data_IF_983895629959
#
_entry.id   IF_983895629959
#
_cell.length_a   1.000
_cell.length_b   1.000
_cell.length_c   1.000
_cell.angle_alpha   90.00
_cell.angle_beta   90.00
_cell.angle_gamma   90.00
#
_symmetry.space_group_name_H-M   'P 1'
#
loop_
_entity.id
_entity.type
_entity.pdbx_description
1 polymer ?
2 non-polymer ?
3 non-polymer ?
4 non-polymer ?
5 water ?
#
# COMPACT_ATOMS: atom_id res chain seq x y z
N UNK A 5 -30.97 -0.52 4.34
CA UNK A 5 -30.36 -1.00 3.05
C UNK A 5 -29.76 -2.41 3.03
N UNK A 6 -29.12 -2.74 1.91
CA UNK A 6 -28.56 -4.08 1.66
C UNK A 6 -27.15 -4.26 2.24
N UNK A 7 -26.79 -5.52 2.53
CA UNK A 7 -25.46 -5.90 3.01
C UNK A 7 -24.59 -6.24 1.81
N UNK A 8 -23.47 -5.55 1.67
CA UNK A 8 -22.51 -5.75 0.59
C UNK A 8 -21.35 -6.55 1.18
N UNK A 9 -20.96 -7.61 0.48
CA UNK A 9 -19.81 -8.40 0.85
C UNK A 9 -18.82 -8.34 -0.31
N UNK A 10 -17.56 -8.02 -0.02
CA UNK A 10 -16.56 -7.78 -1.05
C UNK A 10 -15.14 -8.20 -0.73
N UNK A 11 -14.35 -8.41 -1.78
CA UNK A 11 -12.94 -8.74 -1.72
C UNK A 11 -12.31 -7.96 -2.85
N UNK A 12 -11.36 -7.10 -2.52
CA UNK A 12 -10.63 -6.36 -3.55
C UNK A 12 -9.38 -7.09 -4.02
N UNK A 13 -9.03 -6.90 -5.30
CA UNK A 13 -7.84 -7.53 -5.87
C UNK A 13 -7.18 -6.66 -6.90
N UNK A 14 -5.91 -6.92 -7.15
CA UNK A 14 -5.18 -6.19 -8.17
C UNK A 14 -5.44 -6.86 -9.55
N UNK A 15 -6.04 -6.17 -10.53
CA UNK A 15 -6.30 -6.83 -11.83
C UNK A 15 -5.02 -6.99 -12.67
N UNK A 16 -4.93 -8.12 -13.39
CA UNK A 16 -3.75 -8.47 -14.19
C UNK A 16 -4.08 -8.44 -15.67
N UNK A 17 -3.06 -8.66 -16.53
CA UNK A 17 -3.28 -8.63 -17.98
C UNK A 17 -4.26 -9.71 -18.46
N UNK A 18 -4.40 -10.78 -17.69
CA UNK A 18 -5.26 -11.90 -18.05
C UNK A 18 -6.67 -11.84 -17.49
N UNK A 19 -7.00 -10.82 -16.69
CA UNK A 19 -8.23 -10.81 -15.92
C UNK A 19 -9.49 -10.94 -16.79
N UNK A 20 -9.56 -10.22 -17.90
CA UNK A 20 -10.70 -10.33 -18.84
C UNK A 20 -10.85 -11.76 -19.37
N UNK A 21 -9.74 -12.31 -19.86
CA UNK A 21 -9.73 -13.70 -20.34
C UNK A 21 -10.21 -14.66 -19.24
N UNK A 22 -9.67 -14.51 -18.02
CA UNK A 22 -10.04 -15.37 -16.88
C UNK A 22 -11.51 -15.24 -16.51
N UNK A 23 -12.02 -14.00 -16.57
CA UNK A 23 -13.44 -13.77 -16.34
C UNK A 23 -14.27 -14.45 -17.46
N UNK A 24 -13.87 -14.23 -18.72
CA UNK A 24 -14.51 -14.89 -19.89
C UNK A 24 -14.60 -16.38 -19.67
N UNK A 25 -13.46 -16.99 -19.30
CA UNK A 25 -13.39 -18.43 -19.07
C UNK A 25 -14.20 -18.94 -17.89
N UNK A 26 -14.46 -18.09 -16.91
CA UNK A 26 -15.36 -18.47 -15.82
C UNK A 26 -16.85 -18.40 -16.16
N UNK A 27 -17.20 -17.81 -17.30
CA UNK A 27 -18.59 -17.60 -17.68
C UNK A 27 -19.21 -16.35 -17.10
N UNK A 28 -18.39 -15.41 -16.62
CA UNK A 28 -18.87 -14.08 -16.30
C UNK A 28 -19.07 -13.36 -17.61
N UNK A 29 -20.04 -12.45 -17.64
CA UNK A 29 -20.30 -11.60 -18.81
C UNK A 29 -20.08 -10.13 -18.45
N UNK A 30 -19.48 -9.40 -19.37
CA UNK A 30 -19.33 -7.97 -19.26
C UNK A 30 -20.65 -7.25 -19.51
N UNK A 31 -21.24 -6.66 -18.47
CA UNK A 31 -22.53 -5.97 -18.59
C UNK A 31 -22.42 -4.51 -19.10
N UNK A 32 -21.55 -3.71 -18.50
CA UNK A 32 -21.33 -2.35 -19.00
C UNK A 32 -20.04 -1.72 -18.53
N UNK A 33 -19.72 -0.62 -19.19
CA UNK A 33 -18.63 0.22 -18.81
C UNK A 33 -19.24 1.55 -18.45
N UNK A 34 -18.64 2.27 -17.52
CA UNK A 34 -19.15 3.58 -17.10
C UNK A 34 -18.02 4.40 -16.48
N UNK A 35 -18.03 5.67 -16.79
CA UNK A 35 -17.11 6.63 -16.22
C UNK A 35 -17.92 7.60 -15.37
N UNK A 36 -17.44 7.87 -14.15
CA UNK A 36 -18.20 8.67 -13.19
C UNK A 36 -17.28 9.27 -12.09
N UNK A 37 -17.74 10.38 -11.56
CA UNK A 37 -17.10 11.04 -10.39
C UNK A 37 -17.72 10.54 -9.08
N UNK A 38 -16.88 10.26 -8.11
CA UNK A 38 -17.30 10.09 -6.71
C UNK A 38 -16.74 11.27 -5.89
N UNK A 39 -17.50 11.72 -4.92
CA UNK A 39 -17.03 12.74 -4.00
C UNK A 39 -17.38 12.26 -2.58
N UNK A 40 -16.37 12.18 -1.72
CA UNK A 40 -16.52 11.70 -0.36
C UNK A 40 -16.45 12.88 0.59
N UNK A 41 -17.21 12.78 1.69
CA UNK A 41 -17.42 13.87 2.63
C UNK A 41 -17.11 13.42 4.06
N UNK A 42 -16.53 14.33 4.85
CA UNK A 42 -16.32 14.09 6.27
C UNK A 42 -16.12 15.42 6.99
N UNK A 43 -16.04 15.38 8.31
CA UNK A 43 -15.72 16.58 9.09
C UNK A 43 -14.22 16.77 9.04
N UNK A 44 -13.73 17.94 9.49
CA UNK A 44 -12.29 18.18 9.68
C UNK A 44 -11.62 17.10 10.53
N UNK A 45 -12.35 16.58 11.52
CA UNK A 45 -11.84 15.54 12.42
C UNK A 45 -12.01 14.10 11.88
N UNK A 46 -12.51 13.96 10.65
CA UNK A 46 -12.78 12.67 10.08
C UNK A 46 -13.68 11.81 10.95
N UNK A 47 -14.72 12.42 11.51
CA UNK A 47 -15.64 11.70 12.41
C UNK A 47 -16.30 10.48 11.74
N UNK A 48 -16.72 10.62 10.49
CA UNK A 48 -17.31 9.47 9.80
C UNK A 48 -16.34 8.34 9.55
N UNK A 49 -15.22 8.63 8.90
CA UNK A 49 -14.34 7.60 8.40
C UNK A 49 -13.67 6.89 9.61
N UNK A 50 -13.35 7.62 10.67
CA UNK A 50 -12.81 6.99 11.88
C UNK A 50 -13.80 6.05 12.57
N UNK A 51 -15.10 6.26 12.38
CA UNK A 51 -16.12 5.32 12.84
C UNK A 51 -16.60 4.36 11.70
N UNK A 52 -15.83 4.24 10.63
CA UNK A 52 -16.09 3.27 9.55
C UNK A 52 -17.40 3.55 8.81
N UNK A 53 -17.75 4.84 8.73
CA UNK A 53 -18.84 5.30 7.91
C UNK A 53 -18.27 6.11 6.73
N UNK A 54 -18.84 5.92 5.55
CA UNK A 54 -18.32 6.48 4.31
C UNK A 54 -19.48 7.11 3.53
N UNK A 55 -19.46 8.43 3.40
CA UNK A 55 -20.52 9.19 2.78
C UNK A 55 -20.05 9.71 1.45
N UNK A 56 -20.77 9.38 0.41
CA UNK A 56 -20.43 9.87 -0.88
C UNK A 56 -21.57 10.24 -1.79
N UNK A 57 -21.27 11.18 -2.70
CA UNK A 57 -22.16 11.51 -3.81
C UNK A 57 -21.50 10.97 -5.07
N UNK A 58 -22.23 10.12 -5.79
CA UNK A 58 -21.76 9.49 -7.00
C UNK A 58 -22.57 9.99 -8.17
N UNK A 59 -21.86 10.49 -9.17
CA UNK A 59 -22.50 10.94 -10.41
C UNK A 59 -23.28 9.77 -11.02
N UNK A 60 -24.52 10.03 -11.40
CA UNK A 60 -25.42 9.02 -11.94
C UNK A 60 -26.17 8.22 -10.89
N UNK A 61 -25.77 8.23 -9.61
CA UNK A 61 -26.48 7.43 -8.58
C UNK A 61 -26.96 8.25 -7.40
N UNK A 62 -26.32 9.37 -7.07
CA UNK A 62 -26.76 10.16 -5.93
C UNK A 62 -25.99 9.79 -4.68
N UNK A 63 -26.63 9.95 -3.53
CA UNK A 63 -25.98 9.84 -2.23
C UNK A 63 -25.99 8.43 -1.72
N UNK A 64 -24.89 8.04 -1.06
CA UNK A 64 -24.73 6.67 -0.59
C UNK A 64 -23.96 6.73 0.73
N UNK A 65 -24.39 5.97 1.74
CA UNK A 65 -23.68 5.89 2.98
C UNK A 65 -23.34 4.43 3.24
N UNK A 66 -22.06 4.12 3.38
CA UNK A 66 -21.65 2.78 3.82
C UNK A 66 -21.56 2.76 5.33
N UNK A 67 -22.23 1.80 5.97
CA UNK A 67 -22.24 1.67 7.43
C UNK A 67 -21.57 0.37 7.79
N UNK A 68 -20.90 0.32 8.94
CA UNK A 68 -20.18 -0.90 9.23
C UNK A 68 -21.10 -2.11 9.37
N UNK A 69 -20.66 -3.24 8.83
CA UNK A 69 -21.39 -4.50 8.87
C UNK A 69 -21.71 -5.01 10.27
N UNK A 70 -22.63 -5.97 10.32
CA UNK A 70 -23.09 -6.55 11.58
C UNK A 70 -22.35 -7.87 11.92
N UNK A 71 -21.81 -8.56 10.90
CA UNK A 71 -21.08 -9.84 11.07
C UNK A 71 -19.57 -9.63 11.00
N UNK A 72 -18.80 -10.64 11.45
CA UNK A 72 -17.33 -10.60 11.43
C UNK A 72 -16.74 -11.25 10.19
N UNK A 73 -16.37 -10.45 9.19
CA UNK A 73 -15.86 -10.94 7.91
C UNK A 73 -14.59 -10.23 7.48
N UNK A 74 -14.05 -9.36 8.34
CA UNK A 74 -12.92 -8.52 7.94
C UNK A 74 -11.64 -9.36 7.83
N UNK A 75 -10.67 -8.78 7.13
CA UNK A 75 -9.47 -9.48 6.67
C UNK A 75 -9.26 -8.94 5.25
N UNK A 76 -8.70 -9.75 4.33
CA UNK A 76 -8.72 -9.25 2.94
C UNK A 76 -10.16 -8.93 2.47
N UNK A 77 -11.16 -9.51 3.14
CA UNK A 77 -12.58 -9.28 2.85
C UNK A 77 -13.18 -8.22 3.78
N UNK A 78 -14.33 -7.67 3.39
CA UNK A 78 -15.09 -6.74 4.26
C UNK A 78 -16.61 -6.66 3.95
N UNK A 79 -17.37 -6.04 4.87
CA UNK A 79 -18.85 -6.02 4.84
C UNK A 79 -19.44 -4.73 5.33
N UNK A 80 -20.34 -4.17 4.52
CA UNK A 80 -20.95 -2.88 4.82
C UNK A 80 -22.40 -2.99 4.49
N UNK A 81 -23.21 -2.20 5.19
CA UNK A 81 -24.59 -1.98 4.83
C UNK A 81 -24.58 -0.73 3.98
N UNK A 82 -25.19 -0.77 2.81
CA UNK A 82 -25.20 0.37 1.90
C UNK A 82 -26.56 1.07 2.01
N UNK A 83 -26.59 2.30 2.49
CA UNK A 83 -27.82 3.06 2.65
C UNK A 83 -27.92 4.08 1.53
N UNK A 84 -28.98 3.97 0.73
CA UNK A 84 -29.23 4.87 -0.41
C UNK A 84 -30.46 5.80 -0.28
N UNK A 85 -31.37 5.52 0.65
CA UNK A 85 -32.43 6.47 0.97
C UNK A 85 -31.85 7.72 1.60
N UNK A 86 -32.04 8.88 0.99
CA UNK A 86 -31.54 10.11 1.59
C UNK A 86 -32.07 10.33 3.01
N UNK A 87 -33.32 9.96 3.28
CA UNK A 87 -33.90 10.16 4.60
C UNK A 87 -33.14 9.32 5.62
N UNK A 88 -32.90 8.05 5.24
CA UNK A 88 -32.11 7.13 6.06
C UNK A 88 -30.67 7.62 6.28
N UNK A 89 -30.07 8.21 5.28
CA UNK A 89 -28.71 8.76 5.36
C UNK A 89 -28.67 9.93 6.35
N UNK A 90 -29.60 10.85 6.17
CA UNK A 90 -29.68 12.00 7.08
C UNK A 90 -29.94 11.56 8.52
N UNK A 91 -30.83 10.59 8.69
CA UNK A 91 -31.13 10.13 10.04
C UNK A 91 -29.83 9.60 10.72
N UNK A 92 -29.01 8.91 9.95
CA UNK A 92 -27.79 8.37 10.50
C UNK A 92 -26.74 9.49 10.73
N UNK A 93 -26.65 10.45 9.81
CA UNK A 93 -25.76 11.59 10.00
C UNK A 93 -26.10 12.44 11.22
N UNK A 94 -27.39 12.63 11.48
CA UNK A 94 -27.82 13.35 12.67
C UNK A 94 -27.39 12.62 13.93
N UNK A 95 -27.62 11.31 13.96
CA UNK A 95 -27.23 10.51 15.10
C UNK A 95 -25.70 10.59 15.35
N UNK A 96 -24.89 10.49 14.29
CA UNK A 96 -23.43 10.47 14.47
C UNK A 96 -22.84 11.85 14.73
N UNK A 97 -23.32 12.87 14.04
CA UNK A 97 -22.64 14.15 14.03
C UNK A 97 -23.36 15.27 14.74
N UNK A 98 -24.65 15.17 14.93
CA UNK A 98 -25.41 16.35 15.28
C UNK A 98 -26.38 15.96 16.34
N UNK A 99 -27.63 16.33 16.10
CA UNK A 99 -28.72 16.02 16.99
C UNK A 99 -29.86 15.46 16.13
N UNK A 100 -30.54 14.46 16.67
CA UNK A 100 -31.76 13.95 16.07
C UNK A 100 -32.90 14.96 16.14
N UNK A 101 -32.74 16.05 16.90
CA UNK A 101 -33.69 17.18 16.91
C UNK A 101 -33.65 18.09 15.68
N UNK A 102 -32.60 17.99 14.87
CA UNK A 102 -32.49 18.81 13.68
C UNK A 102 -33.60 18.49 12.65
N UNK A 103 -33.96 19.48 11.84
CA UNK A 103 -34.99 19.34 10.82
C UNK A 103 -34.47 18.47 9.68
N UNK A 104 -35.20 17.40 9.33
CA UNK A 104 -34.79 16.62 8.18
C UNK A 104 -34.88 17.41 6.86
N UNK A 105 -33.92 17.17 6.00
CA UNK A 105 -33.84 17.73 4.66
C UNK A 105 -32.93 16.79 3.83
N UNK A 106 -32.80 17.06 2.53
CA UNK A 106 -31.89 16.31 1.66
C UNK A 106 -30.45 16.36 2.15
N UNK A 107 -29.65 15.37 1.75
CA UNK A 107 -28.27 15.28 2.21
C UNK A 107 -27.51 16.55 1.89
N UNK A 108 -27.62 17.05 0.66
CA UNK A 108 -26.92 18.30 0.29
C UNK A 108 -27.29 19.45 1.18
N UNK A 109 -28.57 19.53 1.55
CA UNK A 109 -29.04 20.61 2.40
C UNK A 109 -28.51 20.57 3.83
N UNK A 110 -28.09 19.42 4.33
CA UNK A 110 -27.64 19.34 5.73
C UNK A 110 -26.15 19.40 5.97
N UNK A 111 -25.36 19.40 4.89
CA UNK A 111 -23.91 19.23 4.95
C UNK A 111 -23.27 20.31 5.79
N UNK A 112 -23.63 21.56 5.47
CA UNK A 112 -23.13 22.73 6.15
C UNK A 112 -23.41 22.75 7.65
N UNK A 113 -24.65 22.42 8.04
CA UNK A 113 -25.00 22.33 9.48
C UNK A 113 -24.22 21.26 10.21
N UNK A 114 -23.82 20.18 9.51
CA UNK A 114 -23.05 19.12 10.13
C UNK A 114 -21.56 19.28 9.90
N UNK A 115 -21.13 20.36 9.25
CA UNK A 115 -19.73 20.70 9.07
C UNK A 115 -19.01 19.62 8.21
N UNK A 116 -19.73 19.10 7.22
CA UNK A 116 -19.28 18.05 6.35
C UNK A 116 -18.72 18.76 5.15
N UNK A 117 -17.50 18.40 4.77
CA UNK A 117 -16.91 18.95 3.56
C UNK A 117 -16.24 17.86 2.71
N UNK A 118 -15.88 18.19 1.47
CA UNK A 118 -15.30 17.20 0.57
C UNK A 118 -13.93 16.82 1.08
N UNK A 119 -13.70 15.53 1.31
CA UNK A 119 -12.35 15.06 1.62
C UNK A 119 -11.64 14.49 0.41
N UNK A 120 -12.40 14.06 -0.60
CA UNK A 120 -11.88 13.42 -1.80
C UNK A 120 -12.87 13.51 -2.95
N UNK A 121 -12.36 13.69 -4.17
CA UNK A 121 -13.18 13.69 -5.36
C UNK A 121 -12.34 13.20 -6.52
N UNK A 122 -12.84 12.21 -7.26
CA UNK A 122 -12.07 11.67 -8.35
C UNK A 122 -12.98 10.87 -9.26
N UNK A 123 -12.52 10.80 -10.50
CA UNK A 123 -13.24 10.08 -11.56
C UNK A 123 -12.68 8.69 -11.67
N UNK A 124 -13.58 7.74 -11.90
CA UNK A 124 -13.28 6.37 -12.16
C UNK A 124 -13.96 5.87 -13.44
N UNK A 125 -13.28 4.99 -14.16
CA UNK A 125 -13.83 4.25 -15.26
C UNK A 125 -13.91 2.79 -14.83
N UNK A 126 -15.12 2.24 -14.89
CA UNK A 126 -15.42 0.95 -14.34
C UNK A 126 -15.94 0.00 -15.43
N UNK A 127 -15.38 -1.21 -15.48
CA UNK A 127 -15.81 -2.26 -16.40
C UNK A 127 -16.50 -3.30 -15.55
N UNK A 128 -17.80 -3.44 -15.74
CA UNK A 128 -18.62 -4.18 -14.82
C UNK A 128 -19.10 -5.53 -15.38
N UNK A 129 -18.72 -6.60 -14.69
CA UNK A 129 -19.06 -7.97 -15.03
C UNK A 129 -20.01 -8.62 -14.05
N UNK A 130 -20.76 -9.60 -14.55
CA UNK A 130 -21.73 -10.38 -13.79
C UNK A 130 -21.40 -11.86 -13.87
N UNK A 131 -21.44 -12.54 -12.73
CA UNK A 131 -21.32 -14.01 -12.67
C UNK A 131 -22.57 -14.66 -12.03
N UNK A 132 -23.23 -15.55 -12.77
CA UNK A 132 -24.37 -16.36 -12.28
C UNK A 132 -23.90 -17.71 -11.76
N UNK A 142 -26.18 -13.72 -7.78
CA UNK A 142 -25.03 -13.54 -8.65
C UNK A 142 -23.87 -12.80 -7.96
N UNK A 143 -22.69 -12.85 -8.58
CA UNK A 143 -21.60 -11.98 -8.17
C UNK A 143 -21.39 -10.92 -9.22
N UNK A 144 -20.96 -9.76 -8.73
CA UNK A 144 -20.46 -8.67 -9.55
C UNK A 144 -18.94 -8.63 -9.42
N UNK A 145 -18.24 -8.41 -10.53
CA UNK A 145 -16.83 -8.15 -10.55
C UNK A 145 -16.63 -6.81 -11.27
N UNK A 146 -16.15 -5.79 -10.54
CA UNK A 146 -15.94 -4.46 -11.10
C UNK A 146 -14.46 -4.22 -11.22
N UNK A 147 -14.00 -3.87 -12.42
CA UNK A 147 -12.60 -3.56 -12.67
C UNK A 147 -12.52 -2.09 -12.91
N UNK A 148 -11.85 -1.38 -12.00
CA UNK A 148 -11.87 0.07 -11.92
C UNK A 148 -10.51 0.66 -12.23
N UNK A 149 -10.51 1.80 -12.91
CA UNK A 149 -9.32 2.60 -13.09
C UNK A 149 -9.63 4.03 -12.62
N UNK A 150 -8.86 4.52 -11.63
CA UNK A 150 -9.04 5.89 -11.09
C UNK A 150 -8.23 6.91 -11.87
N UNK A 151 -8.71 8.14 -11.96
CA UNK A 151 -8.06 9.28 -12.69
C UNK A 151 -6.82 9.98 -12.03
N UNK A 152 -6.37 9.41 -10.93
CA UNK A 152 -5.07 9.78 -10.37
C UNK A 152 -4.03 8.71 -10.63
N UNK A 153 -4.40 7.62 -11.30
CA UNK A 153 -3.46 6.59 -11.68
C UNK A 153 -3.40 5.48 -10.68
N UNK A 154 -4.40 4.59 -10.72
CA UNK A 154 -4.51 3.43 -9.84
C UNK A 154 -5.65 2.53 -10.35
N UNK A 155 -5.41 1.22 -10.36
CA UNK A 155 -6.35 0.24 -10.88
C UNK A 155 -6.63 -0.78 -9.79
N UNK A 156 -7.88 -1.17 -9.61
CA UNK A 156 -8.28 -2.16 -8.61
C UNK A 156 -9.55 -2.88 -9.04
N UNK A 157 -9.72 -4.09 -8.56
CA UNK A 157 -10.89 -4.92 -8.79
C UNK A 157 -11.57 -5.32 -7.51
N UNK A 158 -12.85 -5.62 -7.62
CA UNK A 158 -13.56 -6.21 -6.51
C UNK A 158 -14.56 -7.26 -7.00
N UNK A 159 -14.63 -8.32 -6.23
CA UNK A 159 -15.63 -9.35 -6.36
C UNK A 159 -16.62 -9.07 -5.25
N UNK A 160 -17.90 -8.98 -5.60
CA UNK A 160 -18.89 -8.50 -4.67
C UNK A 160 -20.21 -9.25 -4.76
N UNK A 161 -20.88 -9.41 -3.62
CA UNK A 161 -22.24 -9.93 -3.54
C UNK A 161 -23.02 -9.02 -2.63
N UNK A 162 -24.32 -8.92 -2.89
CA UNK A 162 -25.21 -8.11 -2.08
C UNK A 162 -26.29 -9.06 -1.59
N UNK A 163 -26.48 -9.09 -0.28
CA UNK A 163 -27.50 -9.92 0.33
C UNK A 163 -28.41 -9.09 1.24
N UNK A 164 -29.52 -9.70 1.62
CA UNK A 164 -30.57 -9.04 2.43
C UNK A 164 -30.39 -9.31 3.92
N UNK A 165 -30.01 -10.55 4.29
CA UNK A 165 -29.90 -10.97 5.69
C UNK A 165 -28.51 -11.49 6.04
N UNK A 166 -28.13 -11.35 7.31
CA UNK A 166 -26.82 -11.78 7.81
C UNK A 166 -26.55 -13.25 7.54
N UNK A 167 -27.56 -14.10 7.70
CA UNK A 167 -27.39 -15.54 7.51
C UNK A 167 -27.02 -15.93 6.07
N UNK A 168 -27.25 -15.04 5.11
CA UNK A 168 -26.73 -15.23 3.75
C UNK A 168 -25.25 -14.85 3.58
N UNK A 169 -24.61 -14.18 4.55
CA UNK A 169 -23.25 -13.66 4.37
C UNK A 169 -22.19 -14.74 4.20
N UNK A 170 -22.24 -15.81 5.03
CA UNK A 170 -21.23 -16.87 4.90
C UNK A 170 -21.16 -17.48 3.51
N UNK A 171 -22.32 -17.82 2.95
CA UNK A 171 -22.42 -18.40 1.61
C UNK A 171 -21.93 -17.45 0.51
N UNK A 172 -22.25 -16.16 0.65
CA UNK A 172 -21.75 -15.14 -0.27
C UNK A 172 -20.24 -15.02 -0.15
N UNK A 173 -19.77 -14.90 1.08
CA UNK A 173 -18.35 -14.83 1.33
C UNK A 173 -17.54 -16.00 0.69
N UNK A 174 -18.09 -17.22 0.74
CA UNK A 174 -17.47 -18.41 0.11
C UNK A 174 -17.27 -18.24 -1.39
N UNK A 175 -18.31 -17.85 -2.09
CA UNK A 175 -18.23 -17.64 -3.54
C UNK A 175 -17.20 -16.57 -3.92
N UNK A 176 -17.21 -15.48 -3.16
CA UNK A 176 -16.25 -14.38 -3.36
C UNK A 176 -14.80 -14.88 -3.32
N UNK A 177 -14.50 -15.75 -2.36
CA UNK A 177 -13.16 -16.34 -2.21
C UNK A 177 -12.82 -17.29 -3.36
N UNK A 178 -13.76 -18.16 -3.68
CA UNK A 178 -13.59 -19.10 -4.78
C UNK A 178 -13.34 -18.38 -6.11
N UNK A 179 -14.02 -17.27 -6.34
CA UNK A 179 -13.91 -16.58 -7.60
C UNK A 179 -12.60 -15.83 -7.67
N UNK A 180 -12.24 -15.11 -6.60
CA UNK A 180 -10.90 -14.54 -6.52
C UNK A 180 -9.77 -15.59 -6.76
N UNK A 181 -9.90 -16.76 -6.17
CA UNK A 181 -8.92 -17.80 -6.36
C UNK A 181 -8.86 -18.28 -7.83
N UNK A 182 -10.02 -18.54 -8.43
CA UNK A 182 -10.08 -18.95 -9.84
C UNK A 182 -9.50 -17.89 -10.78
N UNK A 183 -9.52 -16.62 -10.36
CA UNK A 183 -8.85 -15.53 -11.07
C UNK A 183 -7.32 -15.58 -10.91
N UNK A 184 -6.82 -16.31 -9.94
CA UNK A 184 -5.38 -16.44 -9.71
C UNK A 184 -4.87 -15.21 -8.98
N UNK A 185 -5.66 -14.75 -8.03
CA UNK A 185 -5.39 -13.56 -7.26
C UNK A 185 -4.75 -14.08 -5.97
N UNK A 186 -3.50 -13.63 -5.65
CA UNK A 186 -2.82 -14.22 -4.48
C UNK A 186 -3.69 -14.15 -3.21
N UNK A 187 -3.72 -15.23 -2.43
CA UNK A 187 -4.52 -15.29 -1.19
C UNK A 187 -4.12 -14.18 -0.20
N UNK A 188 -2.83 -13.92 -0.08
CA UNK A 188 -2.28 -12.93 0.87
C UNK A 188 -2.69 -11.51 0.49
N UNK A 189 -2.79 -11.27 -0.81
CA UNK A 189 -3.04 -9.94 -1.33
C UNK A 189 -4.36 -9.32 -0.78
N UNK A 190 -4.27 -8.06 -0.36
CA UNK A 190 -5.41 -7.29 0.16
C UNK A 190 -5.29 -5.93 -0.50
N UNK A 191 -5.77 -5.82 -1.73
CA UNK A 191 -5.54 -4.59 -2.53
C UNK A 191 -6.30 -3.42 -1.91
N UNK A 192 -5.68 -2.23 -1.82
CA UNK A 192 -6.41 -1.12 -1.17
C UNK A 192 -7.51 -0.47 -2.00
N UNK A 193 -8.49 0.08 -1.30
CA UNK A 193 -9.56 0.86 -1.94
C UNK A 193 -9.00 2.11 -2.64
N UNK A 194 -9.67 2.50 -3.72
CA UNK A 194 -9.29 3.71 -4.45
C UNK A 194 -9.21 4.93 -3.54
N UNK A 195 -10.20 5.11 -2.67
CA UNK A 195 -10.24 6.20 -1.69
C UNK A 195 -9.01 6.22 -0.77
N UNK A 196 -8.55 5.03 -0.36
CA UNK A 196 -7.40 4.95 0.50
C UNK A 196 -6.10 5.34 -0.22
N UNK A 197 -5.95 4.97 -1.48
CA UNK A 197 -4.78 5.38 -2.27
C UNK A 197 -4.81 6.93 -2.45
N UNK A 198 -6.01 7.45 -2.71
CA UNK A 198 -6.22 8.90 -2.92
C UNK A 198 -5.80 9.62 -1.63
N UNK A 199 -6.23 9.10 -0.48
CA UNK A 199 -5.90 9.76 0.77
C UNK A 199 -4.43 9.70 1.02
N UNK A 200 -3.80 8.57 0.72
CA UNK A 200 -2.35 8.43 0.91
C UNK A 200 -1.57 9.42 0.06
N UNK A 201 -1.97 9.57 -1.19
CA UNK A 201 -1.21 10.42 -2.12
C UNK A 201 -1.50 11.92 -1.92
N UNK A 202 -2.76 12.25 -1.64
CA UNK A 202 -3.25 13.61 -1.69
C UNK A 202 -3.80 14.18 -0.40
N UNK A 203 -4.08 13.36 0.62
CA UNK A 203 -4.52 13.88 1.91
C UNK A 203 -3.74 13.24 3.00
N UNK A 204 -2.41 13.45 3.00
CA UNK A 204 -1.55 12.61 3.82
C UNK A 204 -1.80 12.71 5.30
N UNK A 205 -2.25 13.86 5.80
CA UNK A 205 -2.52 13.99 7.23
C UNK A 205 -3.77 13.21 7.63
N UNK A 206 -4.76 13.16 6.72
CA UNK A 206 -5.95 12.31 6.92
C UNK A 206 -5.59 10.83 6.91
N UNK A 207 -4.76 10.44 5.96
CA UNK A 207 -4.29 9.08 5.87
C UNK A 207 -3.56 8.64 7.14
N UNK A 208 -2.69 9.49 7.66
CA UNK A 208 -1.97 9.18 8.90
C UNK A 208 -2.91 9.02 10.09
N UNK A 209 -3.93 9.86 10.14
CA UNK A 209 -4.95 9.77 11.19
C UNK A 209 -5.64 8.40 11.14
N UNK A 210 -6.03 7.97 9.94
CA UNK A 210 -6.61 6.65 9.76
C UNK A 210 -5.62 5.56 10.17
N UNK A 211 -4.34 5.70 9.78
CA UNK A 211 -3.30 4.72 10.23
C UNK A 211 -3.18 4.63 11.73
N UNK A 212 -2.98 5.76 12.39
CA UNK A 212 -2.88 5.84 13.84
C UNK A 212 -4.07 5.29 14.60
N UNK A 213 -5.26 5.36 14.03
CA UNK A 213 -6.45 4.77 14.63
C UNK A 213 -6.62 3.26 14.37
N UNK A 214 -6.09 2.74 13.25
CA UNK A 214 -6.22 1.32 12.89
C UNK A 214 -5.34 0.42 13.78
N UNK A 215 -4.08 0.83 13.95
CA UNK A 215 -3.20 0.26 14.97
C UNK A 215 -3.56 0.79 16.36
N UNK A 216 -4.27 1.93 16.39
CA UNK A 216 -5.02 2.46 17.53
C UNK A 216 -4.11 3.04 18.61
N UNK B 5 32.37 0.29 -4.34
CA UNK B 5 31.47 0.29 -3.14
C UNK B 5 31.94 -0.61 -2.01
N UNK B 6 31.03 -0.87 -1.07
CA UNK B 6 31.28 -1.77 0.07
C UNK B 6 30.17 -2.82 0.16
N UNK B 7 30.52 -4.00 0.71
CA UNK B 7 29.57 -5.12 0.86
C UNK B 7 28.74 -4.97 2.14
N UNK B 8 27.41 -5.01 2.00
CA UNK B 8 26.48 -5.02 3.14
C UNK B 8 25.92 -6.44 3.35
N UNK B 9 26.16 -6.98 4.54
CA UNK B 9 25.47 -8.18 5.01
C UNK B 9 24.41 -7.73 6.02
N UNK B 10 23.21 -8.25 5.88
CA UNK B 10 22.14 -7.82 6.76
C UNK B 10 21.03 -8.83 6.92
N UNK B 11 20.35 -8.70 8.04
CA UNK B 11 19.13 -9.43 8.29
C UNK B 11 18.05 -8.44 8.67
N UNK B 12 16.87 -8.61 8.07
CA UNK B 12 15.72 -7.80 8.40
C UNK B 12 14.80 -8.49 9.43
N UNK B 13 14.13 -7.66 10.23
CA UNK B 13 13.25 -8.15 11.28
C UNK B 13 12.12 -7.19 11.60
N UNK B 14 11.01 -7.73 12.11
CA UNK B 14 9.91 -6.92 12.62
C UNK B 14 10.29 -6.46 14.02
N UNK B 15 10.47 -5.13 14.23
CA UNK B 15 10.84 -4.65 15.58
C UNK B 15 9.61 -4.51 16.48
N UNK B 16 9.84 -4.09 17.73
CA UNK B 16 8.78 -3.98 18.74
C UNK B 16 8.98 -2.80 19.69
N UNK B 17 8.12 -2.68 20.72
CA UNK B 17 8.18 -1.54 21.67
C UNK B 17 9.38 -1.58 22.63
N UNK B 18 9.79 -2.78 23.03
CA UNK B 18 10.93 -2.96 23.92
C UNK B 18 12.28 -3.00 23.20
N UNK B 19 12.29 -3.18 21.87
CA UNK B 19 13.57 -3.36 21.16
C UNK B 19 14.44 -2.12 21.21
N UNK B 20 13.82 -0.93 21.33
CA UNK B 20 14.55 0.29 21.66
C UNK B 20 15.26 0.15 23.01
N UNK B 21 14.54 -0.33 24.03
CA UNK B 21 15.13 -0.56 25.36
C UNK B 21 16.18 -1.69 25.39
N UNK B 22 15.90 -2.81 24.71
CA UNK B 22 16.87 -3.92 24.55
C UNK B 22 18.23 -3.41 24.11
N UNK B 23 18.25 -2.67 22.99
CA UNK B 23 19.47 -2.06 22.44
C UNK B 23 20.27 -1.27 23.50
N UNK B 24 19.57 -0.42 24.26
CA UNK B 24 20.22 0.42 25.28
C UNK B 24 20.82 -0.40 26.42
N UNK B 25 20.06 -1.38 26.92
CA UNK B 25 20.57 -2.33 27.92
C UNK B 25 21.69 -3.21 27.35
N UNK B 26 21.59 -3.53 26.06
CA UNK B 26 22.61 -4.28 25.34
C UNK B 26 23.91 -3.47 25.09
N UNK B 27 23.87 -2.15 25.36
CA UNK B 27 25.04 -1.28 25.31
C UNK B 27 25.18 -0.45 24.03
N UNK B 28 24.10 -0.35 23.25
CA UNK B 28 24.12 0.40 21.97
C UNK B 28 24.05 1.91 22.19
N UNK B 29 24.57 2.66 21.23
CA UNK B 29 24.60 4.13 21.27
C UNK B 29 23.83 4.72 20.08
N UNK B 30 22.76 5.48 20.38
CA UNK B 30 21.91 6.11 19.36
C UNK B 30 22.70 7.17 18.60
N UNK B 31 23.05 6.89 17.34
CA UNK B 31 23.89 7.80 16.56
C UNK B 31 23.08 9.03 16.11
N UNK B 32 22.04 8.78 15.30
CA UNK B 32 21.10 9.83 14.85
C UNK B 32 19.67 9.29 14.74
N UNK B 33 18.71 10.21 14.84
CA UNK B 33 17.37 10.03 14.31
C UNK B 33 17.26 10.91 13.07
N UNK B 34 16.81 10.34 11.96
CA UNK B 34 16.71 11.07 10.69
C UNK B 34 15.43 10.68 9.98
N UNK B 35 14.95 11.62 9.17
CA UNK B 35 13.80 11.47 8.30
C UNK B 35 14.24 11.80 6.86
N UNK B 36 13.93 10.92 5.91
CA UNK B 36 14.40 11.06 4.54
C UNK B 36 13.49 10.39 3.56
N UNK B 37 13.33 11.01 2.40
CA UNK B 37 12.64 10.38 1.29
C UNK B 37 13.59 9.55 0.50
N UNK B 38 13.14 8.38 0.09
CA UNK B 38 13.77 7.54 -0.92
C UNK B 38 12.83 7.48 -2.09
N UNK B 39 13.39 7.58 -3.29
CA UNK B 39 12.65 7.36 -4.50
C UNK B 39 13.41 6.34 -5.37
N UNK B 40 12.76 5.22 -5.69
CA UNK B 40 13.36 4.12 -6.43
C UNK B 40 13.02 4.18 -7.88
N UNK B 41 13.96 3.75 -8.72
CA UNK B 41 13.88 3.91 -10.16
C UNK B 41 14.01 2.56 -10.88
N UNK B 42 13.33 2.42 -12.02
CA UNK B 42 13.46 1.22 -12.90
C UNK B 42 12.79 1.49 -14.21
N UNK B 43 13.00 0.62 -15.20
CA UNK B 43 12.27 0.71 -16.46
C UNK B 43 10.84 0.21 -16.24
N UNK B 44 10.00 0.43 -17.24
CA UNK B 44 8.63 -0.11 -17.21
C UNK B 44 8.65 -1.64 -17.22
N UNK B 45 9.69 -2.22 -17.84
CA UNK B 45 9.88 -3.68 -17.81
C UNK B 45 10.53 -4.22 -16.51
N UNK B 46 10.76 -3.36 -15.52
CA UNK B 46 11.48 -3.69 -14.29
C UNK B 46 12.84 -4.34 -14.55
N UNK B 47 13.53 -3.86 -15.59
CA UNK B 47 14.81 -4.47 -15.99
C UNK B 47 15.80 -4.54 -14.84
N UNK B 48 15.91 -3.45 -14.07
CA UNK B 48 16.85 -3.41 -12.94
C UNK B 48 16.48 -4.36 -11.83
N UNK B 49 15.27 -4.25 -11.35
CA UNK B 49 14.84 -4.97 -10.17
C UNK B 49 14.76 -6.48 -10.45
N UNK B 50 14.43 -6.89 -11.69
CA UNK B 50 14.47 -8.30 -12.11
C UNK B 50 15.90 -8.87 -12.11
N UNK B 51 16.88 -8.05 -12.48
CA UNK B 51 18.30 -8.40 -12.33
C UNK B 51 18.85 -8.18 -10.88
N UNK B 52 17.98 -7.86 -9.91
CA UNK B 52 18.40 -7.64 -8.50
C UNK B 52 19.31 -6.39 -8.29
N UNK B 53 19.08 -5.36 -9.12
CA UNK B 53 19.72 -4.06 -8.96
C UNK B 53 18.68 -3.02 -8.52
N UNK B 54 19.02 -2.24 -7.51
CA UNK B 54 18.08 -1.33 -6.84
C UNK B 54 18.65 0.07 -6.84
N UNK B 55 18.09 0.93 -7.68
CA UNK B 55 18.53 2.30 -7.83
C UNK B 55 17.57 3.23 -7.13
N UNK B 56 18.12 4.08 -6.27
CA UNK B 56 17.33 5.08 -5.57
C UNK B 56 18.03 6.41 -5.47
N UNK B 57 17.24 7.46 -5.43
CA UNK B 57 17.70 8.75 -4.98
C UNK B 57 17.21 8.97 -3.54
N UNK B 58 18.14 9.17 -2.63
CA UNK B 58 17.83 9.41 -1.24
C UNK B 58 18.10 10.83 -0.84
N UNK B 59 17.08 11.48 -0.30
CA UNK B 59 17.21 12.82 0.27
C UNK B 59 18.37 12.94 1.22
N UNK B 60 19.20 13.94 0.97
CA UNK B 60 20.38 14.24 1.79
C UNK B 60 21.58 13.33 1.58
N UNK B 61 21.45 12.34 0.71
CA UNK B 61 22.54 11.41 0.40
C UNK B 61 22.87 11.35 -1.07
N UNK B 62 21.88 11.44 -1.95
CA UNK B 62 22.14 11.29 -3.37
C UNK B 62 21.80 9.91 -3.91
N UNK B 63 22.49 9.56 -5.00
CA UNK B 63 22.12 8.39 -5.76
C UNK B 63 22.85 7.23 -5.18
N UNK B 64 22.15 6.11 -5.09
CA UNK B 64 22.73 4.87 -4.54
C UNK B 64 22.23 3.70 -5.36
N UNK B 65 23.12 2.76 -5.64
CA UNK B 65 22.76 1.58 -6.39
C UNK B 65 23.24 0.39 -5.59
N UNK B 66 22.34 -0.56 -5.35
CA UNK B 66 22.75 -1.84 -4.74
C UNK B 66 22.83 -2.90 -5.80
N UNK B 67 24.00 -3.54 -5.87
CA UNK B 67 24.25 -4.71 -6.72
C UNK B 67 24.34 -5.96 -5.86
N UNK B 68 23.87 -7.11 -6.38
CA UNK B 68 23.87 -8.42 -5.67
C UNK B 68 25.10 -8.75 -4.81
N UNK B 77 19.11 -12.80 5.40
CA UNK B 77 19.90 -13.55 4.43
C UNK B 77 20.05 -12.80 3.09
N UNK B 78 20.40 -11.51 3.16
CA UNK B 78 20.75 -10.70 1.96
C UNK B 78 22.19 -10.16 1.96
N UNK B 79 22.76 -10.03 0.75
CA UNK B 79 24.17 -9.67 0.52
C UNK B 79 24.29 -8.72 -0.70
N UNK B 80 24.53 -7.43 -0.46
CA UNK B 80 24.58 -6.39 -1.52
C UNK B 80 25.80 -5.48 -1.44
N UNK B 81 26.24 -4.97 -2.60
CA UNK B 81 27.28 -3.95 -2.63
C UNK B 81 26.63 -2.60 -2.87
N UNK B 82 26.80 -1.67 -1.93
CA UNK B 82 26.30 -0.32 -2.11
C UNK B 82 27.29 0.51 -2.94
N UNK B 83 26.87 0.92 -4.14
CA UNK B 83 27.63 1.85 -4.97
C UNK B 83 27.11 3.25 -4.84
N UNK B 84 28.00 4.16 -4.42
CA UNK B 84 27.62 5.57 -4.28
C UNK B 84 28.31 6.54 -5.21
N UNK B 85 29.43 6.16 -5.82
CA UNK B 85 30.02 6.99 -6.88
C UNK B 85 29.06 7.04 -8.06
N UNK B 86 28.64 8.24 -8.47
CA UNK B 86 27.77 8.33 -9.62
C UNK B 86 28.41 7.75 -10.87
N UNK B 87 29.72 7.98 -11.04
CA UNK B 87 30.40 7.42 -12.19
C UNK B 87 30.23 5.92 -12.21
N UNK B 88 30.44 5.27 -11.05
CA UNK B 88 30.29 3.84 -10.97
C UNK B 88 28.84 3.39 -11.19
N UNK B 89 27.87 4.16 -10.68
CA UNK B 89 26.47 3.83 -10.90
C UNK B 89 26.13 3.83 -12.39
N UNK B 90 26.46 4.92 -13.05
CA UNK B 90 26.16 5.08 -14.48
C UNK B 90 26.87 4.00 -15.34
N UNK B 91 28.12 3.68 -15.01
CA UNK B 91 28.84 2.57 -15.68
C UNK B 91 28.01 1.29 -15.66
N UNK B 92 27.48 0.99 -14.49
CA UNK B 92 26.68 -0.20 -14.29
C UNK B 92 25.33 -0.13 -15.03
N UNK B 93 24.71 1.06 -15.02
CA UNK B 93 23.44 1.25 -15.72
C UNK B 93 23.62 1.05 -17.24
N UNK B 94 24.68 1.63 -17.79
CA UNK B 94 25.04 1.47 -19.21
C UNK B 94 25.18 0.00 -19.57
N UNK B 95 25.88 -0.72 -18.70
CA UNK B 95 26.15 -2.13 -18.88
C UNK B 95 24.84 -2.92 -18.92
N UNK B 96 23.98 -2.67 -17.93
CA UNK B 96 22.71 -3.40 -17.79
C UNK B 96 21.65 -3.02 -18.80
N UNK B 97 21.52 -1.74 -19.10
CA UNK B 97 20.33 -1.23 -19.79
C UNK B 97 20.57 -0.68 -21.18
N UNK B 98 21.77 -0.17 -21.46
CA UNK B 98 22.06 0.46 -22.75
C UNK B 98 23.25 -0.20 -23.41
N UNK B 99 24.26 0.61 -23.74
CA UNK B 99 25.59 0.12 -24.07
C UNK B 99 26.65 1.02 -23.40
N UNK B 100 27.84 0.45 -23.21
CA UNK B 100 28.98 1.20 -22.66
C UNK B 100 29.53 2.27 -23.59
N UNK B 101 28.98 2.39 -24.80
CA UNK B 101 29.36 3.43 -25.76
C UNK B 101 28.69 4.79 -25.50
N UNK B 102 27.64 4.83 -24.67
CA UNK B 102 26.97 6.09 -24.34
C UNK B 102 27.90 7.06 -23.60
N UNK B 103 27.66 8.35 -23.78
CA UNK B 103 28.46 9.38 -23.14
C UNK B 103 28.21 9.36 -21.62
N UNK B 104 29.28 9.30 -20.79
CA UNK B 104 29.06 9.43 -19.33
C UNK B 104 28.52 10.78 -18.89
N UNK B 105 27.67 10.77 -17.87
CA UNK B 105 27.08 11.96 -17.26
C UNK B 105 26.58 11.56 -15.90
N UNK B 106 26.09 12.51 -15.09
CA UNK B 106 25.51 12.19 -13.79
C UNK B 106 24.26 11.32 -13.91
N UNK B 107 23.92 10.65 -12.81
CA UNK B 107 22.78 9.71 -12.82
C UNK B 107 21.52 10.38 -13.31
N UNK B 108 21.25 11.58 -12.83
CA UNK B 108 20.03 12.27 -13.21
C UNK B 108 20.00 12.54 -14.71
N UNK B 109 21.16 12.79 -15.29
CA UNK B 109 21.27 13.09 -16.73
C UNK B 109 21.00 11.89 -17.64
N UNK B 110 21.22 10.67 -17.16
CA UNK B 110 21.08 9.48 -18.02
C UNK B 110 19.75 8.74 -17.86
N UNK B 111 18.96 9.08 -16.84
CA UNK B 111 17.67 8.36 -16.59
C UNK B 111 16.79 8.27 -17.82
N UNK B 112 16.58 9.40 -18.47
CA UNK B 112 15.76 9.47 -19.67
C UNK B 112 16.25 8.62 -20.85
N UNK B 113 17.55 8.67 -21.14
CA UNK B 113 18.14 7.88 -22.24
C UNK B 113 18.02 6.39 -22.00
N UNK B 114 17.93 5.97 -20.73
CA UNK B 114 17.79 4.56 -20.36
C UNK B 114 16.35 4.20 -20.01
N UNK B 115 15.41 5.11 -20.26
CA UNK B 115 14.01 4.93 -19.92
C UNK B 115 13.81 4.48 -18.46
N UNK B 116 14.55 5.10 -17.57
CA UNK B 116 14.39 4.86 -16.15
C UNK B 116 13.45 5.92 -15.60
N UNK B 117 12.55 5.50 -14.74
CA UNK B 117 11.56 6.38 -14.19
C UNK B 117 11.24 5.96 -12.77
N UNK B 118 10.82 6.93 -11.96
CA UNK B 118 10.46 6.66 -10.56
C UNK B 118 9.31 5.70 -10.53
N UNK B 119 9.41 4.70 -9.66
CA UNK B 119 8.39 3.68 -9.47
C UNK B 119 7.83 3.62 -8.04
N UNK B 120 8.55 4.18 -7.06
CA UNK B 120 8.08 4.19 -5.68
C UNK B 120 8.83 5.29 -4.94
N UNK B 121 8.14 5.95 -4.00
CA UNK B 121 8.75 7.01 -3.19
C UNK B 121 8.07 7.04 -1.86
N UNK B 122 8.83 7.20 -0.79
CA UNK B 122 8.23 7.26 0.53
C UNK B 122 9.24 7.86 1.46
N UNK B 123 8.74 8.33 2.58
CA UNK B 123 9.57 8.87 3.64
C UNK B 123 9.69 7.80 4.74
N UNK B 124 10.93 7.62 5.19
CA UNK B 124 11.28 6.73 6.28
C UNK B 124 11.77 7.60 7.40
N UNK B 125 11.28 7.34 8.60
CA UNK B 125 11.82 7.92 9.80
C UNK B 125 12.67 6.80 10.48
N UNK B 126 13.96 7.05 10.66
CA UNK B 126 14.93 6.03 11.05
C UNK B 126 15.64 6.41 12.33
N UNK B 127 15.74 5.46 13.27
CA UNK B 127 16.69 5.52 14.40
C UNK B 127 17.92 4.65 14.10
N UNK B 128 19.10 5.24 14.19
CA UNK B 128 20.37 4.54 13.93
C UNK B 128 21.15 4.23 15.20
N UNK B 129 21.59 2.97 15.32
CA UNK B 129 22.35 2.51 16.48
C UNK B 129 23.68 1.85 16.08
N UNK B 130 24.72 2.09 16.88
CA UNK B 130 25.99 1.38 16.79
C UNK B 130 26.15 0.43 18.00
N UNK B 131 26.57 -0.82 17.73
CA UNK B 131 26.86 -1.82 18.78
C UNK B 131 28.28 -2.36 18.56
N UNK B 132 29.17 -2.15 19.53
CA UNK B 132 30.59 -2.54 19.42
C UNK B 132 30.80 -4.00 19.81
N UNK B 142 32.32 -2.68 14.57
CA UNK B 142 31.07 -2.23 15.16
C UNK B 142 29.89 -2.51 14.21
N UNK B 143 28.93 -3.33 14.64
CA UNK B 143 27.68 -3.56 13.90
C UNK B 143 26.78 -2.32 13.92
N UNK B 144 25.86 -2.25 12.97
CA UNK B 144 24.78 -1.24 13.00
C UNK B 144 23.39 -1.89 13.05
N UNK B 145 22.46 -1.19 13.71
CA UNK B 145 21.03 -1.55 13.73
C UNK B 145 20.21 -0.29 13.43
N UNK B 146 19.48 -0.35 12.32
CA UNK B 146 18.55 0.72 11.93
C UNK B 146 17.14 0.27 12.28
N UNK B 147 16.37 1.18 12.87
CA UNK B 147 14.94 0.98 13.17
C UNK B 147 14.12 1.98 12.33
N UNK B 148 13.30 1.44 11.41
CA UNK B 148 12.66 2.25 10.37
C UNK B 148 11.12 2.20 10.42
N UNK B 149 10.50 3.37 10.25
CA UNK B 149 9.04 3.50 10.06
C UNK B 149 8.76 4.28 8.79
N UNK B 150 8.06 3.65 7.86
CA UNK B 150 7.82 4.25 6.57
C UNK B 150 6.50 4.97 6.72
N UNK B 151 6.35 6.12 6.07
CA UNK B 151 5.11 6.90 6.18
C UNK B 151 3.85 6.14 5.75
N UNK B 152 3.99 5.13 4.88
CA UNK B 152 2.83 4.34 4.40
C UNK B 152 2.28 3.30 5.34
N UNK B 153 2.82 3.11 6.53
CA UNK B 153 2.30 2.10 7.47
C UNK B 153 3.03 0.75 7.44
N UNK B 154 4.33 0.79 7.71
CA UNK B 154 5.15 -0.41 7.81
C UNK B 154 6.42 -0.06 8.57
N UNK B 155 6.73 -0.86 9.57
CA UNK B 155 7.95 -0.71 10.35
C UNK B 155 8.83 -1.95 10.19
N UNK B 156 10.15 -1.73 10.21
CA UNK B 156 11.11 -2.79 9.93
C UNK B 156 12.45 -2.40 10.55
N UNK B 157 13.19 -3.38 11.02
CA UNK B 157 14.55 -3.16 11.53
C UNK B 157 15.53 -4.00 10.75
N UNK B 158 16.79 -3.58 10.72
CA UNK B 158 17.83 -4.40 10.12
C UNK B 158 19.08 -4.36 10.97
N UNK B 159 19.60 -5.56 11.25
CA UNK B 159 20.95 -5.73 11.74
C UNK B 159 21.82 -5.88 10.52
N UNK B 160 22.88 -5.08 10.45
CA UNK B 160 23.76 -5.17 9.31
C UNK B 160 25.21 -4.87 9.65
N UNK B 161 26.09 -5.53 8.90
CA UNK B 161 27.52 -5.33 8.97
C UNK B 161 28.01 -4.89 7.60
N UNK B 162 29.19 -4.28 7.56
CA UNK B 162 29.81 -3.86 6.31
C UNK B 162 31.26 -4.29 6.25
N UNK B 163 31.68 -4.79 5.08
CA UNK B 163 33.03 -5.30 4.86
C UNK B 163 33.63 -4.76 3.54
N UNK B 164 34.90 -5.09 3.30
CA UNK B 164 35.61 -4.71 2.07
C UNK B 164 35.73 -5.90 1.09
N UNK B 165 36.34 -7.00 1.55
CA UNK B 165 36.56 -8.21 0.74
C UNK B 165 35.43 -9.25 0.90
N UNK B 166 35.18 -10.03 -0.15
CA UNK B 166 34.15 -11.10 -0.16
C UNK B 166 34.41 -12.22 0.86
N UNK B 167 35.69 -12.45 1.19
CA UNK B 167 36.10 -13.48 2.17
C UNK B 167 35.63 -13.21 3.60
N UNK B 168 35.39 -11.94 3.93
CA UNK B 168 34.91 -11.54 5.26
C UNK B 168 33.38 -11.66 5.45
N UNK B 169 32.64 -12.06 4.41
CA UNK B 169 31.17 -12.15 4.48
C UNK B 169 30.61 -13.20 5.46
N UNK B 170 31.22 -14.42 5.55
CA UNK B 170 30.77 -15.43 6.54
C UNK B 170 30.93 -15.00 8.01
N UNK B 171 32.06 -14.36 8.32
CA UNK B 171 32.37 -13.90 9.68
C UNK B 171 31.35 -12.89 10.17
N UNK B 172 31.01 -11.94 9.31
CA UNK B 172 29.99 -10.94 9.61
C UNK B 172 28.61 -11.55 9.85
N UNK B 173 28.14 -12.31 8.85
CA UNK B 173 26.84 -13.02 8.89
C UNK B 173 26.62 -13.77 10.20
N UNK B 174 27.68 -14.35 10.75
CA UNK B 174 27.59 -15.06 12.02
C UNK B 174 27.24 -14.12 13.16
N UNK B 175 27.96 -13.00 13.27
CA UNK B 175 27.67 -12.03 14.32
C UNK B 175 26.37 -11.24 14.05
N UNK B 176 25.88 -11.22 12.80
CA UNK B 176 24.55 -10.68 12.51
C UNK B 176 23.45 -11.58 13.10
N UNK B 177 23.62 -12.89 12.94
CA UNK B 177 22.69 -13.87 13.52
C UNK B 177 22.80 -13.87 15.06
N UNK B 178 24.00 -13.64 15.58
CA UNK B 178 24.22 -13.46 17.02
C UNK B 178 23.40 -12.28 17.58
N UNK B 179 23.62 -11.10 17.03
CA UNK B 179 22.91 -9.89 17.50
C UNK B 179 21.38 -9.97 17.30
N UNK B 180 20.94 -10.81 16.35
CA UNK B 180 19.53 -11.09 16.13
C UNK B 180 18.96 -11.91 17.29
N UNK B 181 19.63 -13.01 17.63
CA UNK B 181 19.23 -13.79 18.81
C UNK B 181 19.51 -13.08 20.15
N UNK B 182 20.41 -12.09 20.17
CA UNK B 182 20.56 -11.17 21.32
C UNK B 182 19.36 -10.24 21.49
N UNK B 183 18.87 -9.68 20.39
CA UNK B 183 17.67 -8.82 20.40
C UNK B 183 16.34 -9.56 20.55
N UNK B 184 16.37 -10.89 20.37
CA UNK B 184 15.21 -11.74 20.51
C UNK B 184 14.42 -11.87 19.23
N UNK B 185 15.14 -12.05 18.12
CA UNK B 185 14.55 -12.16 16.80
C UNK B 185 14.38 -13.67 16.47
N UNK B 186 13.18 -14.08 15.98
CA UNK B 186 13.02 -15.49 15.58
C UNK B 186 13.85 -15.83 14.35
N UNK B 187 14.57 -16.95 14.39
CA UNK B 187 15.37 -17.43 13.26
C UNK B 187 14.45 -17.89 12.13
N UNK B 188 14.91 -17.75 10.89
CA UNK B 188 14.09 -17.95 9.66
C UNK B 188 13.11 -16.80 9.33
N UNK B 189 12.93 -15.85 10.25
CA UNK B 189 12.09 -14.67 10.00
C UNK B 189 12.68 -13.78 8.91
N UNK B 190 11.92 -13.60 7.82
CA UNK B 190 12.32 -12.77 6.68
C UNK B 190 11.39 -11.55 6.51
N UNK B 191 11.67 -10.49 7.26
CA UNK B 191 10.90 -9.23 7.14
C UNK B 191 11.16 -8.60 5.76
N UNK B 192 10.10 -8.35 4.97
CA UNK B 192 10.35 -7.78 3.64
C UNK B 192 10.88 -6.35 3.72
N UNK B 193 11.47 -5.90 2.61
CA UNK B 193 12.04 -4.58 2.52
C UNK B 193 10.88 -3.58 2.37
N UNK B 194 11.11 -2.36 2.84
CA UNK B 194 10.10 -1.29 2.75
C UNK B 194 9.61 -1.20 1.33
N UNK B 195 10.52 -1.16 0.37
CA UNK B 195 10.16 -1.14 -1.04
C UNK B 195 9.26 -2.32 -1.46
N UNK B 196 9.55 -3.52 -0.97
CA UNK B 196 8.76 -4.70 -1.30
C UNK B 196 7.34 -4.62 -0.75
N UNK B 197 7.20 -4.20 0.51
CA UNK B 197 5.87 -3.95 1.09
C UNK B 197 5.10 -2.85 0.33
N UNK B 198 5.81 -1.80 -0.09
CA UNK B 198 5.20 -0.73 -0.84
C UNK B 198 4.67 -1.24 -2.17
N UNK B 199 5.47 -2.04 -2.86
CA UNK B 199 5.04 -2.62 -4.13
C UNK B 199 3.93 -3.68 -3.90
N UNK B 200 4.01 -4.43 -2.81
CA UNK B 200 2.98 -5.41 -2.44
C UNK B 200 1.60 -4.76 -2.33
N UNK B 201 1.55 -3.58 -1.72
CA UNK B 201 0.29 -2.91 -1.47
C UNK B 201 -0.13 -2.02 -2.65
N UNK B 202 0.78 -1.18 -3.10
CA UNK B 202 0.43 -0.10 -4.04
C UNK B 202 0.71 -0.40 -5.50
N UNK B 203 1.56 -1.38 -5.75
CA UNK B 203 1.81 -1.88 -7.10
C UNK B 203 1.91 -3.42 -7.05
N UNK B 204 0.81 -4.10 -6.63
CA UNK B 204 0.84 -5.54 -6.30
C UNK B 204 1.36 -6.46 -7.41
N UNK B 205 1.14 -6.08 -8.67
CA UNK B 205 1.63 -6.85 -9.81
C UNK B 205 3.14 -7.06 -9.75
N UNK B 206 3.86 -6.00 -9.41
CA UNK B 206 5.31 -6.02 -9.36
C UNK B 206 5.82 -6.92 -8.24
N UNK B 207 5.24 -6.77 -7.05
CA UNK B 207 5.63 -7.61 -5.89
C UNK B 207 5.59 -9.09 -6.21
N UNK B 208 4.50 -9.52 -6.80
CA UNK B 208 4.34 -10.92 -7.18
C UNK B 208 5.23 -11.29 -8.39
N UNK B 209 5.36 -10.37 -9.36
CA UNK B 209 6.17 -10.61 -10.57
C UNK B 209 7.65 -10.71 -10.28
N UNK B 210 8.13 -9.84 -9.40
CA UNK B 210 9.50 -9.92 -8.96
C UNK B 210 9.71 -11.27 -8.31
N UNK B 211 8.72 -11.72 -7.54
CA UNK B 211 8.79 -13.03 -6.87
C UNK B 211 8.86 -14.21 -7.84
N UNK B 212 8.14 -14.09 -8.95
CA UNK B 212 8.13 -15.08 -10.02
C UNK B 212 9.50 -15.31 -10.65
N UNK B 213 10.20 -14.22 -10.96
CA UNK B 213 11.55 -14.29 -11.53
C UNK B 213 12.55 -14.63 -10.44
#
# INVERSE_FOLDING_TARGET
>A
GMAQGLIEVERKFAPGPDTEERLQELGATLEHRVTFRDTYYDTSELSLMLSDHWLRQREGSGWELKCPGVTGVSGPHNEYVEVTSEAAIVAQLFELLGSGEQKPAGVAAVLGSLKLQEVASFITTRSSWKLALSGAHGQEPQLTIDLDSADFGYAVGEVEAMVHEKAEVPAALEKIITVSSMLGVPAQEEAPAKLMVYLQRFRPLDYQRLLEAASSGEATGDSASS
>B
GMAQGLIEVERKFAPGPDTEERLQELGATLEHRVTFRDTYYDTSELSLMLSDHWLRQREGSGWELKCPGVTGVSGPHNEYVEVTSEAAIVAQLFELLGSGEQKPAGVAAVLGSLKLQEVASFITTRSSWKLALSGAHGQEPQLTIDLDSADFGYAVGEVEAMVHEKAEVPAALEKIITVSSMLGVPAQEEAPAKLMVYLQRFRPLDYQRLLEAASSGEATGDSASS
#
